data_IF_387371843030
#
_entry.id   IF_387371843030
#
_cell.length_a   1.000
_cell.length_b   1.000
_cell.length_c   1.000
_cell.angle_alpha   90.00
_cell.angle_beta   90.00
_cell.angle_gamma   90.00
#
_symmetry.space_group_name_H-M   'P 1'
#
loop_
_entity.id
_entity.type
_entity.pdbx_description
1 polymer ?
#
# COMPACT_ATOMS: atom_id res chain seq x y z
N UNK A 1 -2.70 1.33 27.20
CA UNK A 1 -1.69 1.66 26.81
C UNK A 1 -1.94 2.16 25.25
N UNK A 2 -1.43 3.46 25.14
CA UNK A 2 -1.35 3.97 23.91
C UNK A 2 0.06 3.91 23.02
N UNK A 3 0.32 3.32 22.19
CA UNK A 3 1.56 3.63 21.40
C UNK A 3 1.69 4.39 20.14
N UNK A 4 2.64 5.64 20.65
CA UNK A 4 2.52 6.39 19.52
C UNK A 4 3.08 5.75 18.39
N UNK A 5 2.49 6.01 17.35
CA UNK A 5 2.84 5.33 15.85
C UNK A 5 3.44 6.74 14.84
N UNK A 6 4.13 6.98 14.05
CA UNK A 6 4.92 7.91 13.33
C UNK A 6 4.30 7.02 12.19
N UNK A 7 3.71 7.68 11.44
CA UNK A 7 4.11 7.54 9.65
C UNK A 7 4.97 8.67 8.93
N UNK A 8 6.10 8.26 8.12
CA UNK A 8 6.98 8.51 7.46
C UNK A 8 7.07 8.28 6.01
N UNK A 9 7.56 8.78 5.26
CA UNK A 9 8.47 8.55 4.13
C UNK A 9 9.67 7.61 4.29
N UNK A 10 9.42 6.12 3.42
CA UNK A 10 10.05 4.81 2.91
C UNK A 10 11.61 5.85 2.44
N UNK A 11 12.69 5.30 2.47
CA UNK A 11 14.00 5.05 1.82
C UNK A 11 14.14 3.98 1.88
N UNK A 12 15.59 3.67 0.84
CA UNK A 12 16.50 2.71 0.83
C UNK A 12 17.18 1.73 1.83
N UNK A 13 17.38 2.56 2.86
CA UNK A 13 17.81 2.07 4.23
C UNK A 13 16.58 1.08 4.94
N UNK A 14 15.50 1.57 4.42
CA UNK A 14 14.58 0.73 5.73
C UNK A 14 14.27 -0.54 4.83
N UNK A 15 14.50 -0.99 3.67
CA UNK A 15 14.45 -2.21 3.11
C UNK A 15 14.76 -3.79 3.83
N UNK A 16 15.90 -3.64 4.78
CA UNK A 16 16.11 -4.70 5.59
C UNK A 16 14.82 -4.82 6.79
N UNK A 17 14.30 -3.66 7.10
CA UNK A 17 13.37 -3.79 7.92
C UNK A 17 11.83 -4.12 7.10
N UNK A 18 11.76 -4.48 5.94
CA UNK A 18 10.40 -4.74 5.59
C UNK A 18 10.87 -5.96 5.02
N UNK A 19 11.40 -7.10 5.29
CA UNK A 19 11.89 -8.28 5.01
C UNK A 19 10.52 -9.53 5.46
N UNK A 20 9.54 -8.57 6.27
CA UNK A 20 8.09 -9.41 6.56
C UNK A 20 7.72 -9.12 6.25
N UNK A 21 6.95 -8.20 4.68
CA UNK A 21 6.11 -7.67 3.83
C UNK A 21 6.05 -8.63 2.83
N UNK A 22 7.32 -9.20 2.74
CA UNK A 22 7.76 -10.36 1.74
C UNK A 22 8.69 -10.77 1.13
N UNK A 23 9.10 -11.37 0.13
CA UNK A 23 10.39 -12.42 -0.23
C UNK A 23 10.76 -11.15 -1.23
N UNK A 24 12.43 -11.70 -1.78
CA UNK A 24 13.40 -11.37 -2.46
C UNK A 24 12.50 -10.26 -3.27
N UNK A 25 11.86 -11.38 -4.09
CA UNK A 25 11.27 -10.29 -5.38
C UNK A 25 10.15 -9.27 -5.14
N UNK A 26 9.45 -9.46 -3.82
CA UNK A 26 8.54 -7.98 -3.47
C UNK A 26 9.34 -7.20 -2.50
N UNK A 27 10.67 -7.78 -2.21
CA UNK A 27 11.56 -6.43 -1.51
C UNK A 27 12.01 -5.57 -3.23
N UNK A 28 12.64 -6.24 -3.88
CA UNK A 28 12.81 -5.74 -5.29
C UNK A 28 12.15 -5.13 -5.88
N UNK A 29 10.66 -5.42 -5.70
CA UNK A 29 9.58 -4.34 -6.15
C UNK A 29 9.32 -3.25 -5.11
N UNK A 30 9.09 -2.92 -3.97
CA UNK A 30 9.68 -1.49 -3.35
C UNK A 30 10.94 -0.99 -3.49
N UNK A 31 11.86 -1.60 -3.98
CA UNK A 31 13.54 -0.63 -4.08
C UNK A 31 12.68 -0.41 -5.48
N UNK A 32 12.26 -0.51 -6.22
CA UNK A 32 11.79 0.41 -7.90
C UNK A 32 11.30 1.11 -7.46
N UNK A 33 10.19 0.74 -6.54
CA UNK A 33 9.03 1.86 -6.29
C UNK A 33 9.48 3.43 -5.54
N UNK A 34 10.64 2.97 -4.51
CA UNK A 34 11.51 4.03 -3.83
C UNK A 34 12.22 4.71 -4.78
N UNK A 35 12.66 4.27 -5.70
CA UNK A 35 13.66 4.51 -7.04
C UNK A 35 12.42 5.59 -7.44
N UNK A 36 11.08 5.26 -7.91
CA UNK A 36 10.43 5.91 -8.75
C UNK A 36 9.80 7.14 -7.56
N UNK A 37 9.57 6.96 -6.30
CA UNK A 37 9.38 7.74 -5.42
C UNK A 37 10.10 9.42 -5.11
N UNK A 38 11.61 8.91 -5.92
CA UNK A 38 12.54 9.99 -6.21
C UNK A 38 12.04 11.49 -6.84
N UNK A 39 11.49 10.52 -8.02
CA UNK A 39 10.83 11.84 -8.78
C UNK A 39 9.28 12.68 -9.09
N UNK A 40 8.92 12.52 -7.69
CA UNK A 40 7.62 12.92 -7.25
C UNK A 40 6.17 11.96 -7.85
N UNK A 41 6.49 11.11 -8.20
CA UNK A 41 5.18 10.46 -8.97
C UNK A 41 4.62 9.02 -8.32
N UNK A 42 5.74 8.84 -7.75
CA UNK A 42 4.94 7.60 -6.78
C UNK A 42 5.70 8.18 -4.82
N UNK A 43 4.52 8.07 -3.92
CA UNK A 43 4.59 7.73 -2.21
C UNK A 43 4.77 6.90 -1.88
N UNK A 44 6.29 6.39 -1.13
CA UNK A 44 6.46 4.98 -0.40
C UNK A 44 5.77 5.92 1.05
N UNK A 45 5.02 5.23 1.81
CA UNK A 45 4.87 5.72 3.12
C UNK A 45 5.13 4.06 4.00
N UNK A 46 5.78 4.58 5.10
CA UNK A 46 6.01 3.55 6.54
C UNK A 46 4.74 4.28 7.58
N UNK A 47 4.61 3.07 8.53
CA UNK A 47 4.07 3.06 9.73
C UNK A 47 5.47 3.09 10.80
N UNK A 48 5.99 3.38 11.82
CA UNK A 48 6.62 3.14 12.62
C UNK A 48 6.48 3.20 14.31
N UNK A 49 6.80 2.29 14.96
CA UNK A 49 7.14 2.00 16.45
C UNK A 49 8.18 3.03 16.75
N UNK A 50 8.11 3.56 18.13
CA UNK A 50 8.92 4.62 18.64
C UNK A 50 10.37 4.01 18.85
N UNK A 51 10.88 3.30 18.38
CA UNK A 51 11.93 1.97 18.32
C UNK A 51 12.60 2.69 17.29
N UNK A 52 11.57 2.95 16.51
CA UNK A 52 11.36 3.14 14.66
C UNK A 52 11.29 1.80 13.83
N UNK A 53 11.16 0.64 14.30
CA UNK A 53 10.71 -0.83 14.02
C UNK A 53 9.58 -0.46 13.06
N UNK A 54 9.72 -0.90 12.06
CA UNK A 54 8.20 -0.94 10.57
C UNK A 54 7.59 -2.09 10.60
N UNK A 55 6.22 -1.74 11.24
CA UNK A 55 5.38 -2.42 11.35
C UNK A 55 4.12 -2.45 10.32
N UNK A 56 4.15 -1.24 9.13
CA UNK A 56 3.38 -1.59 7.84
C UNK A 56 4.08 -0.69 6.56
N UNK A 57 3.11 -0.88 5.67
CA UNK A 57 3.93 -0.01 4.46
C UNK A 57 2.95 -0.37 3.38
N UNK A 58 3.13 0.92 2.69
CA UNK A 58 2.18 1.01 1.10
C UNK A 58 2.76 2.00 0.14
N UNK A 59 2.43 1.95 -0.62
CA UNK A 59 2.44 3.27 -1.90
C UNK A 59 0.90 3.40 -2.57
N UNK A 60 1.61 4.62 -2.95
CA UNK A 60 0.31 5.23 -3.89
C UNK A 60 1.13 6.06 -5.22
N UNK A 61 0.49 5.03 -6.43
CA UNK A 61 1.06 5.81 -7.80
C UNK A 61 0.39 6.97 -8.63
N UNK A 62 1.05 8.36 -8.35
CA UNK A 62 0.41 9.19 -8.66
C UNK A 62 0.32 9.45 -10.28
N UNK A 63 0.51 8.96 -10.64
CA UNK A 63 0.87 8.64 -12.52
C UNK A 63 -0.16 8.06 -13.50
N UNK A 64 -0.50 6.81 -12.62
CA UNK A 64 -0.17 5.99 -13.36
C UNK A 64 -2.42 5.72 -13.69
N UNK A 65 -3.33 6.70 -13.40
CA UNK A 65 -4.55 6.87 -13.79
C UNK A 65 -4.82 8.08 -13.33
N UNK A 66 -5.70 8.65 -14.45
CA UNK A 66 -6.06 10.15 -14.59
C UNK A 66 -7.14 10.93 -13.49
N UNK A 67 -7.05 11.42 -12.92
CA UNK A 67 -7.50 12.21 -11.48
C UNK A 67 -7.46 11.04 -10.29
N UNK A 68 -6.76 10.28 -10.47
CA UNK A 68 -6.24 9.31 -9.48
C UNK A 68 -5.17 8.73 -8.72
N UNK A 69 -5.05 8.36 -7.53
CA UNK A 69 -4.47 7.74 -6.86
C UNK A 69 -4.55 6.11 -6.47
N UNK A 70 -3.21 5.73 -7.38
CA UNK A 70 -3.10 3.64 -6.91
C UNK A 70 -2.58 3.78 -5.88
N UNK A 71 -3.42 3.18 -5.01
CA UNK A 71 -2.71 2.81 -3.43
C UNK A 71 -2.25 1.12 -3.43
N UNK A 72 -0.95 0.92 -3.61
CA UNK A 72 -0.27 -0.58 -3.79
C UNK A 72 0.49 -0.80 -2.77
N UNK A 73 0.72 -2.52 -2.86
CA UNK A 73 1.86 -2.79 -1.96
C UNK A 73 1.49 -2.60 -0.13
N UNK A 74 -0.02 -2.91 -0.08
CA UNK A 74 -0.30 -1.98 1.34
C UNK A 74 0.20 -3.74 2.33
N UNK A 75 0.75 -3.37 3.46
CA UNK A 75 1.28 -4.73 4.23
C UNK A 75 0.99 -4.37 5.45
N UNK A 76 0.63 -4.85 6.54
CA UNK A 76 0.44 -4.52 7.85
C UNK A 76 1.43 -5.36 8.76
N UNK A 77 2.19 -5.76 8.94
CA UNK A 77 2.89 -6.51 10.15
C UNK A 77 2.02 -7.62 10.85
N UNK A 78 2.13 -8.70 10.84
CA UNK A 78 1.19 -9.67 11.40
C UNK A 78 0.81 -9.87 12.87
N UNK A 79 1.87 -9.29 13.63
CA UNK A 79 1.45 -8.89 14.81
C UNK A 79 0.80 -7.64 15.05
N UNK A 80 0.84 -6.54 14.22
CA UNK A 80 0.03 -5.62 14.72
C UNK A 80 -0.88 -5.42 13.50
N UNK A 81 -1.91 -6.75 13.01
CA UNK A 81 -3.40 -6.55 12.21
C UNK A 81 -4.44 -6.12 13.25
N UNK A 82 -5.45 -5.64 12.90
CA UNK A 82 -6.56 -5.65 13.44
C UNK A 82 -6.28 -4.50 14.31
N UNK A 83 -5.42 -3.88 14.39
CA UNK A 83 -4.96 -2.45 15.61
C UNK A 83 -5.73 -0.98 15.11
N UNK A 84 -5.74 -0.83 13.77
CA UNK A 84 -6.18 0.00 13.11
C UNK A 84 -4.85 1.00 12.69
N UNK A 85 -4.05 -0.10 12.19
CA UNK A 85 -2.66 0.28 11.82
C UNK A 85 -2.99 0.70 10.42
N UNK A 86 -3.22 -0.29 9.61
CA UNK A 86 -3.69 -0.02 8.01
C UNK A 86 -4.73 1.22 7.86
N UNK A 87 -5.59 1.46 8.66
CA UNK A 87 -6.48 2.91 9.32
C UNK A 87 -5.59 3.64 8.25
N UNK A 88 -4.85 3.91 9.21
CA UNK A 88 -3.68 4.78 9.70
C UNK A 88 -3.16 5.04 8.17
N UNK A 89 -2.28 4.22 7.48
CA UNK A 89 -1.64 4.03 6.66
C UNK A 89 -2.46 4.44 5.49
N UNK A 90 -3.61 3.98 5.06
CA UNK A 90 -4.28 4.05 4.43
C UNK A 90 -4.73 5.80 4.20
N UNK A 91 -5.34 6.66 5.27
CA UNK A 91 -5.33 7.82 5.46
C UNK A 91 -4.41 8.67 5.34
N UNK A 92 -2.89 8.20 5.46
CA UNK A 92 -1.86 8.98 5.04
C UNK A 92 -1.41 9.13 3.64
N UNK A 93 -1.85 7.76 3.05
CA UNK A 93 -1.58 7.58 1.45
C UNK A 93 -2.89 8.49 0.82
N UNK A 94 -3.87 8.59 1.30
CA UNK A 94 -4.74 9.01 0.96
C UNK A 94 -4.79 11.21 1.03
N UNK A 95 -3.99 11.12 2.05
CA UNK A 95 -3.51 12.43 1.78
C UNK A 95 -2.81 12.99 1.19
N UNK A 96 -1.81 11.93 0.84
CA UNK A 96 -0.76 12.47 -0.79
C UNK A 96 -1.60 12.34 -2.14
N UNK A 97 -2.21 11.61 -2.12
CA UNK A 97 -3.42 11.50 -3.41
C UNK A 97 -4.23 12.89 -3.31
N UNK A 98 -4.99 13.57 -2.15
CA UNK A 98 -5.23 15.01 -2.01
C UNK A 98 -3.78 16.19 -2.74
N UNK A 99 -3.04 15.82 -1.99
CA UNK A 99 -1.86 17.03 -1.94
C UNK A 99 -1.42 17.05 -3.05
N UNK A 100 -1.26 16.06 -4.25
CA UNK A 100 -1.48 16.11 -5.49
C UNK A 100 -2.17 16.73 -6.47
N UNK A 101 -3.64 17.52 -5.82
CA UNK A 101 -4.64 17.78 -6.59
C UNK A 101 -5.65 16.75 -6.95
N UNK A 102 -5.24 15.15 -6.51
CA UNK A 102 -6.00 14.25 -7.42
C UNK A 102 -7.66 14.00 -6.83
N UNK A 103 -8.51 13.62 -7.03
CA UNK A 103 -9.84 13.39 -6.27
C UNK A 103 -10.56 11.97 -5.75
N UNK A 104 -9.66 10.81 -6.07
CA UNK A 104 -10.02 9.59 -6.33
C UNK A 104 -9.02 8.73 -5.95
N UNK A 105 -9.04 8.10 -4.83
CA UNK A 105 -8.14 6.69 -4.14
C UNK A 105 -8.73 5.90 -5.10
N UNK A 106 -7.61 4.98 -5.73
CA UNK A 106 -8.19 3.53 -6.21
C UNK A 106 -7.35 2.24 -5.62
N UNK A 107 -7.80 1.40 -5.34
CA UNK A 107 -6.71 0.18 -4.99
C UNK A 107 -7.35 -1.32 -5.98
N UNK A 108 -6.39 -2.24 -6.01
CA UNK A 108 -7.27 -3.44 -6.56
C UNK A 108 -7.18 -4.49 -5.02
N UNK A 109 -8.12 -5.57 -4.82
CA UNK A 109 -8.14 -6.63 -3.89
C UNK A 109 -8.39 -7.87 -4.21
N UNK A 110 -7.71 -8.57 -3.78
CA UNK A 110 -7.75 -9.77 -4.62
C UNK A 110 -9.33 -10.32 -4.22
N UNK A 111 -9.52 -11.24 -5.16
CA UNK A 111 -11.02 -11.89 -4.73
C UNK A 111 -10.99 -12.96 -3.68
N UNK A 112 -9.78 -13.40 -3.38
CA UNK A 112 -10.28 -14.46 -1.89
C UNK A 112 -9.24 -13.92 -0.60
N UNK A 113 -9.18 -12.46 -1.03
CA UNK A 113 -9.33 -11.46 0.59
C UNK A 113 -10.11 -10.73 0.89
N UNK A 114 -11.55 -11.67 1.65
CA UNK A 114 -12.58 -10.92 2.23
C UNK A 114 -12.40 -9.68 3.47
N UNK A 115 -11.18 -10.18 4.07
CA UNK A 115 -10.83 -8.87 5.04
C UNK A 115 -10.15 -7.64 4.77
N UNK A 116 -9.57 -8.21 3.62
CA UNK A 116 -8.91 -6.54 3.02
C UNK A 116 -10.04 -5.82 1.87
N UNK A 117 -10.76 -6.49 1.81
CA UNK A 117 -12.36 -6.39 1.20
C UNK A 117 -13.22 -5.17 2.09
N UNK A 118 -13.41 -5.87 3.40
CA UNK A 118 -14.27 -5.68 4.57
C UNK A 118 -13.73 -4.19 5.04
N UNK A 119 -12.35 -4.06 5.21
CA UNK A 119 -11.91 -3.02 5.62
C UNK A 119 -11.99 -1.82 4.53
N UNK A 120 -11.85 -2.19 3.27
CA UNK A 120 -11.78 -1.21 2.52
C UNK A 120 -13.12 0.08 1.91
N UNK A 121 -14.08 -1.44 2.56
CA UNK A 121 -15.84 -1.31 2.38
C UNK A 121 -15.80 -0.11 3.64
N UNK A 122 -15.83 -0.49 4.43
CA UNK A 122 -15.70 0.11 5.90
C UNK A 122 -15.33 2.04 6.06
N UNK A 123 -13.72 1.83 5.16
CA UNK A 123 -13.51 3.47 4.83
C UNK A 123 -14.00 3.61 4.11
N UNK A 124 -15.29 3.23 3.06
CA UNK A 124 -15.69 4.08 2.13
C UNK A 124 -15.82 3.74 0.65
N UNK A 125 -14.41 2.84 0.23
CA UNK A 125 -14.31 2.23 -1.00
C UNK A 125 -15.64 1.72 -1.31
N UNK A 126 -15.80 2.15 -2.59
CA UNK A 126 -16.94 0.98 -3.69
C UNK A 126 -15.84 0.21 -4.69
N UNK A 127 -16.45 -0.63 -5.10
CA UNK A 127 -16.24 -1.37 -6.33
C UNK A 127 -16.60 -0.75 -7.79
N UNK A 128 -15.73 -0.78 -8.45
CA UNK A 128 -15.92 0.07 -9.69
C UNK A 128 -16.16 -0.99 -10.84
N UNK A 129 -14.88 -2.78 -10.49
CA UNK A 129 -14.26 -3.30 -11.61
C UNK A 129 -13.99 -4.45 -11.46
N UNK A 130 -13.40 -5.19 -12.18
CA UNK A 130 -12.10 -6.31 -11.74
C UNK A 130 -11.22 -5.83 -13.08
N UNK A 131 -9.97 -6.39 -12.18
CA UNK A 131 -8.46 -7.00 -13.39
C UNK A 131 -7.77 -7.48 -12.99
N UNK A 132 -7.36 -8.65 -13.87
CA UNK A 132 -6.23 -9.11 -13.83
C UNK A 132 -4.76 -8.71 -13.00
N UNK A 133 -4.42 -9.10 -12.10
CA UNK A 133 -3.53 -8.48 -11.86
C UNK A 133 -1.79 -9.91 -11.34
N UNK A 134 -0.96 -9.14 -11.42
CA UNK A 134 -0.30 -10.24 -11.42
C UNK A 134 1.78 -9.47 -11.34
N UNK A 135 2.11 -10.90 -10.38
CA UNK A 135 3.60 -10.11 -9.97
C UNK A 135 4.46 -11.47 -9.64
N UNK A 136 6.10 -11.39 -10.04
CA UNK A 136 6.55 -12.44 -10.10
C UNK A 136 7.16 -12.83 -8.66
N UNK A 137 6.78 -14.30 -8.63
CA UNK A 137 7.58 -14.55 -7.53
C UNK A 137 8.36 -16.08 -7.42
N UNK A 138 9.33 -16.55 -6.27
CA UNK A 138 9.91 -17.69 -6.46
C UNK A 138 9.85 -18.40 -7.71
N UNK A 139 11.22 -18.83 -7.96
CA UNK A 139 11.27 -19.88 -9.33
C UNK A 139 11.00 -19.65 -10.82
N UNK A 140 10.90 -18.13 -10.96
CA UNK A 140 10.96 -18.00 -12.15
C UNK A 140 9.56 -17.36 -12.51
N UNK A 141 8.67 -17.63 -11.97
CA UNK A 141 7.01 -17.75 -12.62
C UNK A 141 6.26 -16.36 -11.93
N UNK A 142 4.83 -16.07 -12.62
CA UNK A 142 4.75 -15.11 -12.25
C UNK A 142 3.35 -15.82 -12.08
N UNK A 143 2.68 -14.98 -10.55
CA UNK A 143 1.76 -14.95 -10.15
C UNK A 143 0.41 -14.42 -10.70
N UNK A 144 -0.55 -14.73 -11.19
CA UNK A 144 -1.60 -14.69 -12.04
C UNK A 144 -3.31 -14.43 -11.03
N UNK A 145 -4.05 -12.64 -10.66
CA UNK A 145 -4.98 -13.35 -10.00
C UNK A 145 -6.19 -12.09 -10.57
N UNK A 146 -7.35 -12.71 -9.81
CA UNK A 146 -8.50 -11.23 -10.23
C UNK A 146 -8.88 -10.35 -9.12
N UNK A 147 -8.57 -9.46 -9.17
CA UNK A 147 -8.62 -8.24 -8.24
C UNK A 147 -9.74 -7.66 -8.51
N UNK A 148 -10.94 -7.01 -7.61
CA UNK A 148 -11.95 -6.36 -7.86
C UNK A 148 -11.45 -5.22 -6.86
N UNK A 149 -11.51 -3.61 -8.33
CA UNK A 149 -11.35 -2.71 -8.62
C UNK A 149 -12.38 -1.93 -7.10
N UNK A 150 -11.37 -1.08 -6.63
CA UNK A 150 -12.35 -0.29 -5.48
C UNK A 150 -12.11 1.05 -5.60
N UNK A 151 -12.98 1.77 -5.94
CA UNK A 151 -12.59 3.32 -5.58
C UNK A 151 -13.61 4.23 -4.35
N UNK A 152 -12.59 5.29 -3.86
CA UNK A 152 -13.07 6.50 -3.05
C UNK A 152 -13.02 7.81 -3.36
N UNK A 153 -13.99 8.57 -3.45
CA UNK A 153 -13.78 10.30 -3.87
C UNK A 153 -13.50 10.97 -2.39
N UNK A 154 -12.29 11.22 -2.64
CA UNK A 154 -11.71 12.12 -1.72
C UNK A 154 -12.17 13.56 -1.61
#
# INVERSE_FOLDING_TARGET
MEVALTVRDLDFADLPDLDWSGGPEHLNAVAAALQDSLTGGVAMLGVALPNGRLIAKGGVDLRKHAGRGELWMLAVHEAWQSLGVGTLLIGALEDRVRQHGLGVARLGVEHDNPRAAALYRRLGYRAVGSELDGWPVAGGRTYITVCTILERSL
#
